data_IF_917789421923
#
_entry.id   IF_917789421923
#
_cell.length_a   1.000
_cell.length_b   1.000
_cell.length_c   1.000
_cell.angle_alpha   90.00
_cell.angle_beta   90.00
_cell.angle_gamma   90.00
#
_symmetry.space_group_name_H-M   'P 1'
#
loop_
_entity.id
_entity.type
_entity.pdbx_description
1 polymer ?
#
# COMPACT_ATOMS: atom_id res chain seq x y z
N UNK A 1 5.67 -78.85 47.51
CA UNK A 1 4.86 -78.05 46.29
C UNK A 1 5.88 -78.59 45.02
N UNK A 2 5.03 -79.29 44.03
CA UNK A 2 5.17 -79.60 42.68
C UNK A 2 5.46 -78.54 41.75
N UNK A 3 6.54 -78.39 41.28
CA UNK A 3 6.96 -77.34 39.70
C UNK A 3 7.60 -77.65 38.92
N UNK A 4 7.14 -78.43 37.90
CA UNK A 4 8.01 -79.33 36.94
C UNK A 4 9.21 -78.40 36.07
N UNK A 5 9.80 -78.86 36.21
CA UNK A 5 10.78 -78.22 34.83
C UNK A 5 10.80 -79.43 33.54
N UNK A 6 10.06 -78.79 32.11
CA UNK A 6 10.20 -79.31 31.14
C UNK A 6 11.16 -78.82 30.34
N UNK A 7 11.90 -79.44 29.21
CA UNK A 7 12.99 -78.62 28.36
C UNK A 7 12.43 -78.93 26.72
N UNK A 8 12.87 -77.68 26.02
CA UNK A 8 13.33 -76.97 24.77
C UNK A 8 12.78 -77.92 23.51
N UNK A 9 11.75 -77.12 23.42
CA UNK A 9 11.63 -77.36 21.93
C UNK A 9 12.28 -75.96 20.75
N UNK A 10 12.85 -76.58 20.07
CA UNK A 10 13.25 -76.14 18.59
C UNK A 10 12.75 -75.17 17.95
N UNK A 11 12.63 -73.76 17.99
CA UNK A 11 12.36 -73.23 16.60
C UNK A 11 13.46 -72.80 15.66
N UNK A 12 13.24 -72.91 14.41
CA UNK A 12 14.00 -72.99 13.10
C UNK A 12 14.03 -70.70 12.60
N UNK A 13 15.30 -70.78 12.81
CA UNK A 13 15.80 -69.20 12.22
C UNK A 13 15.31 -69.67 10.63
N UNK A 14 14.54 -68.46 10.15
CA UNK A 14 14.09 -68.57 8.79
C UNK A 14 15.35 -67.41 8.11
N UNK A 15 15.94 -67.51 7.49
CA UNK A 15 16.83 -66.68 6.51
C UNK A 15 16.05 -65.42 5.52
N UNK A 16 16.58 -64.47 5.94
CA UNK A 16 15.99 -63.14 5.40
C UNK A 16 16.16 -63.03 3.54
N UNK A 17 14.76 -63.42 3.35
CA UNK A 17 14.52 -63.39 1.59
C UNK A 17 14.74 -61.89 1.19
N UNK A 18 16.06 -62.10 0.13
CA UNK A 18 16.23 -60.44 -0.54
C UNK A 18 15.48 -60.34 -1.20
N UNK A 19 14.35 -59.23 -1.24
CA UNK A 19 13.82 -58.83 -1.66
C UNK A 19 13.81 -57.14 -2.45
N UNK A 20 13.37 -56.57 -3.17
CA UNK A 20 13.43 -55.46 -3.76
C UNK A 20 14.17 -54.36 -3.99
N UNK A 21 14.98 -53.72 -4.91
CA UNK A 21 15.97 -52.97 -5.61
C UNK A 21 14.61 -51.70 -4.86
N UNK A 22 15.50 -50.78 -4.27
CA UNK A 22 14.89 -49.54 -4.06
C UNK A 22 15.01 -49.08 -5.46
N UNK A 23 14.79 -48.49 -6.59
CA UNK A 23 14.85 -48.20 -7.85
C UNK A 23 14.29 -46.33 -7.96
N UNK A 24 14.66 -46.10 -6.97
CA UNK A 24 13.79 -44.71 -6.96
C UNK A 24 14.80 -43.90 -6.33
N UNK A 25 15.55 -42.65 -7.21
CA UNK A 25 16.28 -41.55 -7.61
C UNK A 25 16.08 -40.76 -6.69
N UNK A 26 16.92 -40.65 -5.52
CA UNK A 26 16.68 -39.47 -4.62
C UNK A 26 16.94 -38.34 -5.49
N UNK A 27 16.04 -37.39 -6.08
CA UNK A 27 16.38 -36.45 -7.23
C UNK A 27 14.73 -36.10 -8.11
N UNK A 28 13.90 -36.48 -7.32
CA UNK A 28 12.67 -35.69 -7.59
C UNK A 28 12.42 -34.28 -6.81
N UNK A 29 12.87 -33.49 -7.67
CA UNK A 29 12.46 -32.02 -8.02
C UNK A 29 11.05 -32.22 -7.64
N UNK A 30 10.43 -31.38 -5.85
CA UNK A 30 9.33 -31.27 -5.77
C UNK A 30 8.35 -30.84 -6.93
N UNK A 31 7.25 -31.71 -7.03
CA UNK A 31 6.54 -30.94 -8.24
C UNK A 31 6.02 -29.66 -7.78
N UNK A 32 6.52 -28.89 -9.18
CA UNK A 32 5.61 -27.89 -9.22
C UNK A 32 4.47 -27.68 -8.62
N UNK A 33 3.77 -27.14 -7.23
CA UNK A 33 2.55 -27.22 -7.02
C UNK A 33 1.65 -26.44 -8.09
N UNK A 34 0.35 -27.42 -8.01
CA UNK A 34 -0.28 -27.00 -9.64
C UNK A 34 -1.07 -25.25 -9.08
N UNK A 35 -0.62 -25.08 -10.56
CA UNK A 35 -0.55 -23.08 -10.15
C UNK A 35 -2.24 -23.00 -10.19
N UNK A 36 -2.78 -22.88 -9.28
CA UNK A 36 -4.54 -22.69 -8.55
C UNK A 36 -4.87 -21.26 -9.48
N UNK A 37 -5.98 -21.92 -10.26
CA UNK A 37 -6.80 -20.80 -10.92
C UNK A 37 -6.56 -19.52 -10.28
N UNK A 38 -6.52 -18.22 -11.47
CA UNK A 38 -6.46 -16.65 -10.56
C UNK A 38 -7.52 -16.65 -10.70
N UNK A 39 -8.18 -15.52 -9.95
CA UNK A 39 -9.23 -15.48 -10.00
C UNK A 39 -9.39 -13.69 -10.10
N UNK A 40 -11.24 -13.46 -10.24
CA UNK A 40 -11.30 -11.89 -10.41
C UNK A 40 -10.61 -11.30 -9.37
N UNK A 41 -11.19 -12.05 -7.77
CA UNK A 41 -10.41 -11.31 -6.81
C UNK A 41 -8.93 -11.18 -6.53
N UNK A 42 -8.87 -12.02 -7.19
CA UNK A 42 -6.79 -12.29 -6.79
C UNK A 42 -6.20 -10.78 -7.59
N UNK A 43 -6.93 -10.47 -8.43
CA UNK A 43 -6.80 -9.35 -9.66
C UNK A 43 -7.06 -8.11 -8.48
N UNK A 44 -8.32 -7.97 -8.18
CA UNK A 44 -8.97 -7.07 -7.14
C UNK A 44 -7.99 -6.62 -5.80
N UNK A 45 -7.07 -7.93 -5.30
CA UNK A 45 -6.76 -7.89 -4.52
C UNK A 45 -4.72 -7.21 -5.09
N UNK A 46 -4.84 -7.64 -6.29
CA UNK A 46 -3.55 -7.46 -6.66
C UNK A 46 -3.63 -5.37 -6.58
N UNK A 47 -4.55 -4.74 -7.38
CA UNK A 47 -4.69 -3.51 -7.44
C UNK A 47 -5.13 -2.47 -5.92
N UNK A 48 -4.92 -3.60 -5.03
CA UNK A 48 -4.58 -3.17 -3.28
C UNK A 48 -5.85 -1.96 -3.08
N UNK A 49 -6.88 -2.34 -3.16
CA UNK A 49 -8.28 -1.52 -2.77
C UNK A 49 -8.09 -1.18 -1.33
N UNK A 50 -7.40 -1.86 -0.25
CA UNK A 50 -7.31 -1.44 0.85
C UNK A 50 -6.23 -0.03 1.02
N UNK A 51 -5.57 0.75 -0.05
CA UNK A 51 -4.86 1.63 -0.15
C UNK A 51 -5.28 2.45 -1.34
N UNK A 52 -6.25 2.13 -2.12
CA UNK A 52 -7.04 3.64 -2.79
C UNK A 52 -7.25 4.93 -2.11
N UNK A 53 -8.05 4.21 -0.92
CA UNK A 53 -8.55 5.72 0.02
C UNK A 53 -7.04 6.65 -0.20
N UNK A 54 -6.31 6.63 -0.38
CA UNK A 54 -4.94 7.16 -0.55
C UNK A 54 -5.26 8.17 -1.47
N UNK A 55 -5.42 7.36 -2.61
CA UNK A 55 -5.56 8.53 -3.97
C UNK A 55 -6.89 9.37 -4.33
N UNK A 56 -7.97 8.70 -3.30
CA UNK A 56 -9.33 9.17 -2.97
C UNK A 56 -9.24 10.81 -2.30
N UNK A 57 -8.66 10.39 -0.82
CA UNK A 57 -8.41 11.40 -0.26
C UNK A 57 -8.02 12.63 -0.65
N UNK A 58 -6.60 12.82 -0.70
CA UNK A 58 -6.11 14.30 -1.29
C UNK A 58 -6.83 14.56 -2.91
N UNK A 59 -7.50 14.23 -3.37
CA UNK A 59 -8.57 14.83 -4.13
C UNK A 59 -9.60 15.40 -3.82
N UNK A 60 -10.23 14.79 -3.25
CA UNK A 60 -11.27 15.09 -2.05
C UNK A 60 -10.92 16.46 -1.44
N UNK A 61 -10.31 16.67 -0.75
CA UNK A 61 -9.67 17.56 0.02
C UNK A 61 -8.80 18.87 -0.65
N UNK A 62 -8.31 18.39 -2.43
CA UNK A 62 -8.35 19.64 -2.91
C UNK A 62 -9.30 20.33 -3.42
N UNK A 63 -10.48 19.37 -3.63
CA UNK A 63 -11.33 19.96 -4.22
C UNK A 63 -12.44 20.57 -3.42
N UNK A 64 -12.43 19.95 -1.58
CA UNK A 64 -13.01 20.98 -0.88
C UNK A 64 -12.02 22.45 -0.77
N UNK A 65 -10.79 22.88 -0.67
CA UNK A 65 -10.29 23.65 -0.70
C UNK A 65 -10.74 24.59 -1.61
N UNK A 66 -10.43 24.01 -2.91
CA UNK A 66 -10.31 24.87 -4.31
C UNK A 66 -12.66 25.05 -3.97
N UNK A 67 -12.88 24.46 -3.49
CA UNK A 67 -14.48 25.54 -3.05
C UNK A 67 -15.01 26.41 -2.04
N UNK A 68 -14.03 26.20 -1.02
CA UNK A 68 -13.94 27.06 -0.65
C UNK A 68 -13.43 28.54 -0.56
N UNK A 69 -12.83 28.46 -1.47
CA UNK A 69 -12.14 29.74 -2.46
C UNK A 69 -12.51 29.90 -3.76
N UNK A 70 -14.25 29.90 -3.67
CA UNK A 70 -14.51 29.92 -5.45
C UNK A 70 -14.82 29.45 -6.59
N UNK A 71 -13.54 28.39 -6.38
CA UNK A 71 -13.67 27.47 -7.59
C UNK A 71 -14.44 26.21 -7.69
N UNK A 72 -14.71 25.56 -8.15
CA UNK A 72 -15.63 24.15 -8.49
C UNK A 72 -15.78 23.77 -9.91
N UNK A 73 -15.23 22.99 -9.86
CA UNK A 73 -15.46 22.14 -11.80
C UNK A 73 -15.89 20.69 -11.46
N UNK A 74 -16.28 19.97 -11.38
CA UNK A 74 -16.94 18.12 -11.38
C UNK A 74 -15.92 17.58 -11.97
N UNK A 75 -16.11 18.08 -13.76
CA UNK A 75 -15.49 17.02 -14.61
C UNK A 75 -13.82 17.43 -14.37
N UNK A 76 -13.10 18.16 -13.80
CA UNK A 76 -11.98 18.24 -13.25
C UNK A 76 -11.60 18.04 -12.10
N UNK A 77 -12.43 17.73 -11.02
CA UNK A 77 -12.06 16.89 -9.98
C UNK A 77 -12.35 15.51 -10.24
N UNK A 78 -13.59 15.17 -11.18
CA UNK A 78 -13.17 13.71 -11.68
C UNK A 78 -12.56 13.36 -12.39
N UNK A 79 -12.04 14.04 -13.45
CA UNK A 79 -10.52 14.09 -14.11
C UNK A 79 -9.19 13.82 -13.18
N UNK A 80 -9.18 14.24 -11.96
CA UNK A 80 -7.98 14.18 -11.01
C UNK A 80 -8.12 13.11 -10.37
N UNK A 81 -9.59 12.65 -9.87
CA UNK A 81 -9.55 11.49 -9.19
C UNK A 81 -8.95 10.15 -10.17
N UNK A 82 -9.75 10.26 -11.24
CA UNK A 82 -9.61 9.01 -12.68
C UNK A 82 -7.75 9.18 -12.48
N UNK A 83 -6.92 10.34 -12.56
CA UNK A 83 -5.74 10.39 -12.12
C UNK A 83 -5.00 9.59 -11.38
N UNK A 84 -5.33 10.53 -10.06
CA UNK A 84 -4.62 9.31 -9.08
C UNK A 84 -5.11 7.90 -8.45
N UNK A 85 -6.30 7.30 -9.04
CA UNK A 85 -6.86 5.65 -8.83
C UNK A 85 -6.40 4.92 -9.69
N UNK A 86 -5.89 5.73 -11.06
CA UNK A 86 -5.09 5.19 -11.87
C UNK A 86 -3.50 4.90 -11.54
N UNK A 87 -3.14 6.49 -11.20
CA UNK A 87 -1.80 5.75 -10.92
C UNK A 87 -1.43 4.88 -10.12
N UNK A 88 -2.13 4.87 -8.77
CA UNK A 88 -2.47 4.15 -7.57
C UNK A 88 -2.22 2.63 -7.84
N UNK A 89 -3.40 2.68 -8.93
CA UNK A 89 -3.51 0.73 -9.55
C UNK A 89 -2.50 0.60 -9.95
N UNK A 90 -1.85 1.31 -11.04
CA UNK A 90 -0.57 1.11 -11.64
C UNK A 90 0.72 1.03 -10.76
N UNK A 91 0.86 1.64 -9.37
CA UNK A 91 2.08 1.79 -8.45
C UNK A 91 1.95 0.40 -8.36
N UNK A 92 0.63 0.10 -8.15
CA UNK A 92 0.44 -1.41 -6.82
C UNK A 92 0.99 -2.48 -7.97
N UNK A 93 0.26 -2.50 -8.99
CA UNK A 93 0.77 -3.31 -10.26
C UNK A 93 2.50 -3.49 -10.67
N UNK A 94 2.82 -2.31 -10.74
CA UNK A 94 4.19 -2.10 -10.84
C UNK A 94 5.17 -2.46 -9.75
N UNK A 95 4.66 -2.85 -8.68
CA UNK A 95 5.36 -3.11 -7.55
C UNK A 95 5.23 -4.45 -7.36
N UNK A 96 4.04 -5.07 -7.78
CA UNK A 96 3.72 -6.87 -7.19
C UNK A 96 4.80 -7.44 -8.35
N UNK A 97 4.93 -6.80 -9.95
CA UNK A 97 5.87 -7.39 -10.59
C UNK A 97 7.29 -7.16 -10.41
N UNK A 98 7.41 -5.56 -9.62
CA UNK A 98 9.17 -5.33 -9.42
C UNK A 98 9.25 -6.35 -8.15
N UNK A 99 8.63 -6.37 -7.42
CA UNK A 99 9.01 -7.87 -6.31
C UNK A 99 9.35 -8.52 -6.22
N UNK A 100 8.04 -8.87 -6.95
CA UNK A 100 8.14 -10.38 -8.04
C UNK A 100 9.30 -11.36 -8.49
N UNK A 101 9.73 -10.23 -9.16
CA UNK A 101 11.06 -10.66 -10.29
C UNK A 101 12.59 -10.65 -9.32
N UNK A 102 12.44 -9.55 -8.42
CA UNK A 102 13.55 -9.55 -7.87
C UNK A 102 13.63 -10.54 -6.30
N UNK A 103 12.65 -11.77 -6.06
CA UNK A 103 12.64 -11.89 -5.35
C UNK A 103 12.67 -11.51 -4.01
N UNK A 104 11.85 -10.79 -3.51
CA UNK A 104 11.29 -9.89 -2.35
C UNK A 104 10.49 -10.43 -2.04
N UNK A 105 9.42 -10.65 -2.73
CA UNK A 105 8.13 -11.77 -2.38
C UNK A 105 8.33 -13.13 -1.84
N UNK A 106 9.92 -13.77 -1.58
CA UNK A 106 9.62 -15.28 -1.22
C UNK A 106 9.69 -15.16 -0.23
N UNK A 107 10.35 -14.31 0.70
CA UNK A 107 9.65 -14.46 1.97
C UNK A 107 8.88 -13.92 3.30
N UNK A 108 7.44 -13.93 1.84
CA UNK A 108 6.48 -12.95 2.45
C UNK A 108 5.46 -13.71 3.16
N UNK A 109 5.07 -12.70 4.41
CA UNK A 109 3.75 -13.49 5.43
C UNK A 109 2.61 -12.97 5.42
N UNK A 110 2.58 -12.00 4.16
CA UNK A 110 1.24 -11.10 3.74
C UNK A 110 0.48 -12.13 2.18
N UNK A 111 -0.69 -11.14 1.92
CA UNK A 111 -1.45 -11.68 0.81
C UNK A 111 -0.94 -12.43 -0.02
N UNK A 112 -0.44 -13.43 -1.18
CA UNK A 112 -0.05 -13.80 -2.36
C UNK A 112 -0.25 -13.20 -2.86
N UNK A 113 1.00 -12.83 -3.56
CA UNK A 113 1.04 -11.49 -4.76
C UNK A 113 1.07 -12.51 -6.12
N UNK A 114 0.40 -11.86 -7.38
CA UNK A 114 0.41 -12.24 -8.28
C UNK A 114 1.27 -12.98 -9.23
N UNK A 115 2.87 -12.21 -9.32
CA UNK A 115 4.15 -12.19 -9.80
C UNK A 115 4.71 -13.39 -8.89
N UNK A 116 4.64 -12.93 -7.27
CA UNK A 116 5.65 -13.50 -6.32
C UNK A 116 5.49 -15.10 -6.22
N UNK A 117 3.37 -15.51 -6.43
CA UNK A 117 3.26 -16.94 -6.41
C UNK A 117 3.71 -17.46 -7.66
N UNK A 118 4.19 -17.20 -8.69
CA UNK A 118 4.17 -17.56 -10.12
C UNK A 118 2.93 -17.94 -10.35
N UNK A 119 1.50 -17.23 -9.91
CA UNK A 119 0.26 -17.28 -10.54
C UNK A 119 0.02 -16.93 -11.51
N UNK A 120 0.59 -15.39 -11.98
CA UNK A 120 0.52 -14.84 -12.79
C UNK A 120 1.85 -15.03 -13.71
N UNK A 121 2.14 -14.91 -15.02
CA UNK A 121 3.42 -14.45 -15.67
C UNK A 121 3.37 -13.16 -15.80
N UNK A 122 4.88 -12.29 -15.05
CA UNK A 122 5.36 -11.31 -14.45
C UNK A 122 5.22 -9.93 -15.67
N UNK A 123 4.87 -10.77 -16.68
CA UNK A 123 4.78 -10.20 -18.13
C UNK A 123 3.40 -9.21 -18.29
N UNK A 124 2.36 -9.92 -17.81
CA UNK A 124 1.00 -9.85 -17.79
C UNK A 124 0.94 -8.84 -16.66
N UNK A 125 1.40 -9.06 -15.57
CA UNK A 125 1.01 -8.04 -14.96
C UNK A 125 1.56 -6.46 -14.82
N UNK A 126 3.04 -6.67 -15.53
CA UNK A 126 3.70 -5.54 -16.16
C UNK A 126 2.66 -4.90 -17.15
N UNK A 127 2.38 -5.13 -18.20
CA UNK A 127 1.34 -4.63 -18.82
C UNK A 127 -0.49 -4.10 -18.27
N UNK A 128 -0.10 -4.53 -17.34
CA UNK A 128 -1.57 -4.25 -16.46
C UNK A 128 -1.23 -3.12 -15.65
N UNK A 129 -0.21 -3.07 -15.19
CA UNK A 129 0.95 -1.64 -14.66
C UNK A 129 0.75 -0.86 -15.72
N UNK A 130 1.12 -1.18 -16.62
CA UNK A 130 1.35 0.10 -18.04
C UNK A 130 0.07 0.60 -18.68
N UNK A 131 -0.91 -0.32 -18.75
CA UNK A 131 -2.30 0.40 -19.26
C UNK A 131 -2.85 1.39 -18.14
N UNK A 132 -2.62 1.35 -16.44
CA UNK A 132 -3.16 1.95 -16.03
C UNK A 132 -2.36 3.34 -15.73
N UNK A 133 -1.01 3.28 -15.90
CA UNK A 133 -0.42 4.37 -16.55
C UNK A 133 -1.01 5.25 -17.46
N UNK A 134 -0.87 4.49 -18.85
CA UNK A 134 -1.41 4.86 -19.68
C UNK A 134 -3.00 5.86 -19.32
N UNK A 135 -4.02 5.27 -18.77
CA UNK A 135 -5.22 5.56 -18.51
C UNK A 135 -4.91 6.81 -17.21
N UNK A 136 -4.12 6.87 -16.84
CA UNK A 136 -3.80 8.38 -15.54
C UNK A 136 -2.85 8.93 -17.26
N UNK A 137 -2.70 8.47 -17.42
CA UNK A 137 -1.55 10.15 -18.93
C UNK A 137 -2.74 10.52 -19.72
N UNK A 138 -3.84 9.41 -20.03
CA UNK A 138 -4.72 10.23 -20.62
C UNK A 138 -6.11 10.89 -20.27
N UNK A 139 -6.10 10.48 -19.07
CA UNK A 139 -6.84 11.85 -18.06
C UNK A 139 -6.22 12.73 -17.75
N UNK A 140 -4.71 12.70 -17.34
CA UNK A 140 -3.99 14.24 -17.12
C UNK A 140 -3.60 14.60 -18.35
N UNK A 141 -3.32 14.24 -19.72
CA UNK A 141 -3.78 14.90 -21.06
C UNK A 141 -4.95 15.85 -20.58
N UNK A 142 -6.38 15.41 -20.63
CA UNK A 142 -7.24 16.01 -20.87
C UNK A 142 -7.77 16.99 -20.26
N UNK A 143 -6.89 16.47 -18.50
CA UNK A 143 -6.80 18.34 -17.70
C UNK A 143 -6.17 19.08 -18.33
N UNK A 144 -4.98 19.08 -18.77
CA UNK A 144 -4.09 19.85 -19.51
C UNK A 144 -4.69 20.42 -20.45
N UNK A 145 -5.42 19.65 -21.61
CA UNK A 145 -6.15 20.13 -22.83
C UNK A 145 -7.46 21.07 -21.72
N UNK A 146 -8.31 20.88 -21.54
CA UNK A 146 -9.37 21.70 -20.80
C UNK A 146 -8.62 22.74 -19.89
N UNK A 147 -7.73 22.88 -19.23
CA UNK A 147 -7.24 23.55 -18.54
C UNK A 147 -6.18 24.62 -19.06
N UNK A 148 -5.58 24.02 -20.28
CA UNK A 148 -4.38 24.73 -20.94
C UNK A 148 -3.55 24.94 -20.06
N UNK A 149 -3.12 24.16 -18.93
CA UNK A 149 -1.50 24.31 -18.12
C UNK A 149 -0.76 23.37 -18.54
N UNK A 150 -0.22 23.57 -19.74
CA UNK A 150 1.08 22.65 -20.25
C UNK A 150 1.64 22.10 -18.94
N UNK A 151 2.45 22.98 -18.47
CA UNK A 151 3.41 22.71 -17.23
C UNK A 151 3.13 21.41 -16.57
N UNK A 152 1.76 21.12 -16.50
CA UNK A 152 1.41 19.72 -15.54
C UNK A 152 1.76 18.77 -16.10
N UNK A 153 1.99 18.61 -17.51
CA UNK A 153 2.59 17.48 -18.58
C UNK A 153 3.70 16.97 -17.45
N UNK A 154 4.58 18.09 -17.25
CA UNK A 154 5.83 17.87 -16.81
C UNK A 154 5.93 17.12 -15.28
N UNK A 155 4.82 17.74 -14.39
CA UNK A 155 4.03 17.36 -13.12
C UNK A 155 3.92 15.76 -13.45
N UNK A 156 3.12 15.81 -14.42
CA UNK A 156 2.24 14.28 -14.69
C UNK A 156 3.83 12.98 -15.19
N UNK A 157 4.47 13.49 -16.06
CA UNK A 157 5.66 12.87 -16.02
C UNK A 157 6.26 12.34 -14.75
N UNK A 158 6.97 13.32 -13.79
CA UNK A 158 7.40 13.15 -12.54
C UNK A 158 6.25 12.05 -12.05
N UNK A 159 5.44 12.70 -11.79
CA UNK A 159 4.45 11.32 -11.02
C UNK A 159 4.52 9.59 -11.62
N UNK A 160 4.64 10.13 -12.48
CA UNK A 160 4.83 8.66 -13.70
C UNK A 160 6.29 8.03 -13.25
N UNK A 161 7.18 8.79 -13.10
CA UNK A 161 8.61 8.53 -13.03
C UNK A 161 8.89 7.95 -11.66
N UNK A 162 8.62 8.71 -10.69
CA UNK A 162 8.58 8.06 -9.16
C UNK A 162 7.43 7.17 -8.88
N UNK A 163 6.80 6.66 -9.58
CA UNK A 163 6.02 5.51 -9.71
C UNK A 163 6.57 4.27 -9.65
N UNK A 164 7.44 4.40 -11.02
CA UNK A 164 8.26 3.51 -11.75
C UNK A 164 9.43 2.91 -10.96
N UNK A 165 10.27 4.30 -9.98
CA UNK A 165 11.43 3.87 -9.70
C UNK A 165 11.29 3.73 -8.12
N UNK A 166 9.79 3.49 -7.40
CA UNK A 166 9.63 3.55 -6.64
C UNK A 166 10.48 1.84 -5.68
N UNK A 167 10.13 1.06 -6.71
CA UNK A 167 10.31 -0.19 -6.66
C UNK A 167 10.94 -0.62 -8.32
N UNK A 168 10.95 -0.18 -8.69
CA UNK A 168 11.49 -0.72 -10.35
C UNK A 168 13.18 -0.20 -10.56
N UNK A 169 13.71 -0.32 -11.55
CA UNK A 169 15.31 0.23 -12.07
C UNK A 169 16.90 -0.42 -10.90
N UNK A 170 17.25 0.18 -11.20
CA UNK A 170 18.44 -0.83 -9.99
C UNK A 170 19.03 -0.45 -8.38
N UNK A 171 18.41 0.82 -8.67
CA UNK A 171 18.12 1.14 -7.06
C UNK A 171 16.97 1.89 -6.83
N UNK A 172 15.92 1.31 -6.36
CA UNK A 172 14.50 1.82 -5.68
C UNK A 172 14.67 2.53 -4.68
N UNK A 173 13.99 4.06 -5.07
CA UNK A 173 14.15 4.73 -3.65
C UNK A 173 13.32 4.38 -2.54
N UNK A 174 12.04 3.34 -2.40
CA UNK A 174 11.71 2.84 -1.69
C UNK A 174 12.30 1.66 -0.84
N UNK A 175 13.77 0.88 -1.66
CA UNK A 175 14.46 0.71 -0.20
C UNK A 175 15.98 1.60 -0.16
N UNK A 176 15.89 2.39 0.14
CA UNK A 176 16.74 3.40 0.54
C UNK A 176 16.19 4.28 2.03
N UNK A 177 15.07 4.07 2.38
CA UNK A 177 14.81 4.67 3.21
C UNK A 177 13.85 6.25 2.66
N UNK A 178 13.59 6.52 1.70
CA UNK A 178 12.58 7.54 1.18
C UNK A 178 11.54 7.41 0.90
N UNK A 179 11.13 6.69 0.83
CA UNK A 179 9.37 6.26 0.67
C UNK A 179 8.38 6.73 1.34
N UNK A 180 8.34 7.10 2.77
CA UNK A 180 8.01 7.89 3.45
C UNK A 180 7.38 9.58 2.96
N UNK A 181 8.95 9.87 2.57
CA UNK A 181 9.25 11.38 1.69
C UNK A 181 8.59 11.39 0.41
N UNK A 182 8.70 10.36 -0.18
CA UNK A 182 8.00 10.18 -1.83
C UNK A 182 6.60 10.21 -1.79
N UNK A 183 5.65 9.60 -0.93
CA UNK A 183 4.50 9.65 -0.69
C UNK A 183 3.96 10.89 0.38
N UNK A 184 4.69 11.48 0.68
CA UNK A 184 4.56 12.79 1.40
C UNK A 184 4.12 13.68 0.60
N UNK A 185 5.19 13.90 -0.82
CA UNK A 185 5.19 14.69 -1.77
C UNK A 185 3.98 14.32 -2.34
N UNK A 186 3.80 13.55 -2.95
CA UNK A 186 3.23 13.22 -4.61
C UNK A 186 1.85 12.80 -3.94
N UNK A 187 1.28 11.73 -3.17
CA UNK A 187 -0.09 11.64 -2.01
C UNK A 187 -0.40 12.67 -1.58
N UNK A 188 0.36 13.29 -0.84
CA UNK A 188 -0.10 14.57 -0.27
C UNK A 188 -0.11 16.04 -0.78
N UNK A 189 0.85 16.91 -0.90
CA UNK A 189 1.19 17.54 -1.64
C UNK A 189 0.96 17.67 -3.22
N UNK A 190 1.09 17.04 -3.97
CA UNK A 190 1.19 16.90 -5.58
C UNK A 190 -0.48 16.67 -5.79
N UNK A 191 -0.81 15.86 -5.18
CA UNK A 191 -2.66 15.38 -5.40
C UNK A 191 -3.33 16.14 -4.60
N UNK A 192 -3.67 16.85 -3.57
CA UNK A 192 -4.11 18.05 -3.18
C UNK A 192 -4.00 19.01 -3.61
N UNK A 193 -2.87 20.19 -3.75
CA UNK A 193 -2.58 20.93 -4.21
C UNK A 193 -2.81 21.02 -5.65
N UNK A 194 -2.29 20.47 -6.44
CA UNK A 194 -2.59 20.10 -7.83
C UNK A 194 -3.79 20.02 -8.29
N UNK A 195 -4.71 19.50 -7.01
CA UNK A 195 -6.34 18.91 -7.47
C UNK A 195 -6.81 20.41 -7.43
N UNK A 196 -6.69 21.38 -6.20
CA UNK A 196 -7.00 22.20 -6.03
C UNK A 196 -6.37 23.31 -6.87
N UNK A 197 -5.06 23.47 -7.74
CA UNK A 197 -4.68 24.50 -8.66
C UNK A 197 -5.93 23.81 -10.06
N UNK A 198 -5.61 22.76 -10.36
CA UNK A 198 -6.47 22.73 -11.69
C UNK A 198 -7.87 23.00 -11.56
N UNK A 199 -8.36 23.19 -10.40
CA UNK A 199 -9.76 23.51 -10.80
C UNK A 199 -10.59 25.37 -10.54
N UNK A 200 -9.09 26.12 -9.47
CA UNK A 200 -9.23 27.57 -8.79
C UNK A 200 -8.08 28.06 -9.56
N UNK A 201 -6.94 27.84 -10.17
CA UNK A 201 -6.01 28.48 -10.61
C UNK A 201 -4.71 29.18 -9.98
N UNK A 202 -5.05 29.00 -8.40
CA UNK A 202 -4.71 29.12 -7.21
C UNK A 202 -3.88 27.95 -6.64
N UNK A 203 -2.94 28.92 -5.65
CA UNK A 203 -2.17 28.15 -4.62
C UNK A 203 -2.64 28.33 -2.93
N UNK A 204 -3.73 28.26 -2.59
CA UNK A 204 -4.26 29.01 -1.21
C UNK A 204 -3.75 28.45 -0.75
N UNK A 205 -3.64 29.38 0.53
CA UNK A 205 -2.51 27.88 1.68
C UNK A 205 -3.44 26.94 2.12
N UNK A 206 -4.70 27.34 2.60
CA UNK A 206 -5.43 25.67 2.61
C UNK A 206 -5.37 24.82 2.18
N UNK A 207 -4.76 24.52 1.10
CA UNK A 207 -4.36 23.58 0.13
C UNK A 207 -2.81 23.14 0.64
N UNK A 208 -2.36 23.67 0.69
CA UNK A 208 -0.67 23.42 1.43
C UNK A 208 -1.11 22.45 2.65
N UNK A 209 -1.84 23.13 3.89
CA UNK A 209 -1.95 22.39 5.07
C UNK A 209 -2.90 21.24 5.49
N UNK A 210 -3.93 20.76 3.57
CA UNK A 210 -4.39 19.96 3.33
C UNK A 210 -3.71 19.07 2.99
N UNK A 211 -2.82 19.03 2.19
CA UNK A 211 -1.71 18.32 1.72
C UNK A 211 -0.93 17.85 2.24
N UNK A 212 -0.39 18.69 3.69
CA UNK A 212 0.45 17.74 4.42
C UNK A 212 -0.05 17.06 5.32
N UNK A 213 -1.46 17.54 5.81
CA UNK A 213 -2.32 16.27 6.35
C UNK A 213 -2.32 15.04 5.84
N UNK A 214 -2.83 14.94 4.46
CA UNK A 214 -3.21 14.13 3.16
C UNK A 214 -1.94 13.53 3.57
N UNK A 215 -0.45 13.69 3.16
CA UNK A 215 0.38 13.01 3.01
C UNK A 215 1.05 12.37 4.36
N UNK A 216 0.76 13.19 5.55
CA UNK A 216 0.77 12.31 6.67
C UNK A 216 0.16 10.79 6.72
N UNK A 217 -0.93 11.57 6.50
CA UNK A 217 -2.00 9.97 6.53
C UNK A 217 -1.06 8.61 5.61
N UNK A 218 -0.97 9.20 4.35
CA UNK A 218 0.09 8.54 3.50
C UNK A 218 1.21 7.80 3.83
N UNK A 219 2.03 8.35 4.88
CA UNK A 219 3.29 8.20 5.30
C UNK A 219 2.69 7.13 7.01
N UNK A 220 1.73 7.29 7.37
CA UNK A 220 1.19 6.79 8.23
C UNK A 220 0.53 4.90 7.82
N UNK A 221 -0.04 5.25 6.64
CA UNK A 221 -0.45 3.77 6.11
C UNK A 221 1.00 3.06 5.07
N UNK A 222 1.34 3.86 4.97
CA UNK A 222 2.83 3.08 4.60
C UNK A 222 3.94 2.60 5.59
N UNK A 223 3.77 3.36 6.68
CA UNK A 223 4.64 2.91 8.04
C UNK A 223 4.24 1.72 8.37
N UNK A 224 3.13 1.75 8.53
CA UNK A 224 2.63 0.46 9.20
C UNK A 224 2.71 -0.47 8.76
N UNK A 225 2.30 -0.58 7.02
CA UNK A 225 2.67 -1.54 6.34
C UNK A 225 4.30 -1.88 6.31
N UNK A 226 5.20 -0.98 6.36
CA UNK A 226 6.77 -1.16 7.04
C UNK A 226 7.25 -1.66 8.22
N UNK A 227 6.33 -1.64 9.01
CA UNK A 227 6.47 -2.12 10.15
C UNK A 227 6.10 -3.97 10.31
N UNK A 228 5.38 -3.78 10.06
CA UNK A 228 4.64 -5.57 9.49
C UNK A 228 5.91 -5.96 8.95
N UNK A 229 6.06 -5.30 7.74
CA UNK A 229 7.69 -5.85 7.20
C UNK A 229 9.04 -6.03 7.78
N UNK A 230 9.12 -5.43 8.42
CA UNK A 230 10.26 -4.84 9.14
C UNK A 230 11.34 -6.60 8.93
N UNK A 231 10.39 -7.73 9.28
CA UNK A 231 11.40 -9.21 9.43
C UNK A 231 12.03 -9.32 7.80
N UNK A 232 10.75 -9.44 7.13
CA UNK A 232 10.86 -9.65 5.81
C UNK A 232 12.07 -9.14 4.84
N UNK A 233 11.86 -7.52 4.99
CA UNK A 233 12.21 -6.49 4.45
C UNK A 233 13.52 -6.26 4.87
N UNK A 234 14.28 -7.10 6.08
CA UNK A 234 15.61 -6.85 6.75
C UNK A 234 16.76 -8.59 6.12
N UNK A 235 15.40 -9.45 6.01
CA UNK A 235 15.85 -10.91 5.10
C UNK A 235 16.33 -10.66 3.61
N UNK A 236 15.32 -9.74 2.81
CA UNK A 236 15.67 -9.52 1.68
C UNK A 236 16.76 -8.32 1.02
N UNK A 237 17.30 -7.52 2.50
CA UNK A 237 18.87 -6.51 2.33
C UNK A 237 17.56 -4.61 1.82
N UNK A 238 15.93 -4.90 1.84
CA UNK A 238 15.80 -3.78 1.90
C UNK A 238 15.39 -2.71 2.82
N UNK A 239 16.03 -1.95 2.81
CA UNK A 239 16.33 -0.71 3.37
C UNK A 239 15.04 0.05 3.78
N UNK A 240 14.08 -0.10 4.38
CA UNK A 240 12.95 1.05 4.93
C UNK A 240 13.26 1.49 5.61
N UNK A 241 12.52 3.16 5.77
CA UNK A 241 12.55 3.33 7.16
C UNK A 241 11.99 2.88 8.19
N UNK A 242 11.37 1.80 7.86
CA UNK A 242 10.87 1.37 9.39
C UNK A 242 12.35 0.11 9.81
N UNK A 243 12.95 -0.23 8.69
CA UNK A 243 13.82 -1.00 9.16
C UNK A 243 15.24 -0.50 9.76
N UNK A 244 15.51 1.14 8.91
CA UNK A 244 15.96 1.97 9.22
C UNK A 244 16.34 2.34 10.68
N UNK A 245 15.27 2.81 11.05
CA UNK A 245 14.55 3.61 12.80
C UNK A 245 14.57 2.45 13.91
N UNK A 246 14.25 1.19 13.16
CA UNK A 246 13.76 0.30 13.75
C UNK A 246 12.29 0.13 14.40
N UNK A 247 11.83 -1.36 14.85
CA UNK A 247 10.57 -1.09 15.41
C UNK A 247 9.43 -0.17 16.52
N UNK A 248 10.88 0.24 17.51
CA UNK A 248 9.91 1.07 18.47
C UNK A 248 9.71 2.72 17.91
N UNK A 249 10.80 2.97 17.18
CA UNK A 249 10.79 4.51 16.71
C UNK A 249 9.29 4.42 15.58
N UNK A 250 9.63 3.07 14.28
CA UNK A 250 8.87 3.03 13.26
C UNK A 250 7.20 3.39 13.88
N UNK A 251 7.19 2.53 15.13
CA UNK A 251 5.53 2.83 15.87
C UNK A 251 5.08 3.91 16.24
N UNK A 252 6.25 4.56 17.18
CA UNK A 252 6.00 6.57 17.69
C UNK A 252 5.85 6.80 15.77
N UNK A 253 6.77 7.11 14.86
CA UNK A 253 6.16 7.78 13.86
C UNK A 253 5.68 7.27 12.82
N UNK A 254 4.80 6.13 13.09
CA UNK A 254 3.24 5.74 12.61
C UNK A 254 1.93 6.46 13.33
N UNK A 255 2.04 6.62 14.28
CA UNK A 255 1.30 6.99 15.79
C UNK A 255 1.31 8.99 15.70
N UNK A 256 2.84 9.05 15.50
CA UNK A 256 2.70 10.74 15.00
C UNK A 256 1.96 11.23 13.64
N UNK A 257 2.73 10.29 12.48
CA UNK A 257 1.68 10.47 10.92
C UNK A 257 0.49 10.41 11.01
N UNK A 258 0.00 9.65 11.98
CA UNK A 258 -1.89 9.14 12.12
C UNK A 258 -2.97 10.56 13.03
N UNK A 259 -1.78 10.84 13.81
CA UNK A 259 -2.31 12.05 14.51
C UNK A 259 -2.19 13.50 14.34
N UNK A 260 -1.29 13.51 14.06
CA UNK A 260 -0.82 14.90 13.71
C UNK A 260 -1.59 15.85 12.45
N UNK A 261 -2.47 15.45 11.27
CA UNK A 261 -2.84 15.39 11.00
C UNK A 261 -4.80 16.01 11.76
N UNK A 262 -5.15 15.73 13.27
CA UNK A 262 -5.93 16.11 14.12
C UNK A 262 -5.53 17.26 14.64
N UNK A 263 -4.30 17.66 14.53
CA UNK A 263 -3.82 18.98 15.19
C UNK A 263 -3.36 20.17 14.26
N UNK A 264 -3.56 19.30 12.86
CA UNK A 264 -3.44 20.04 11.76
C UNK A 264 -5.17 21.11 11.78
N UNK A 265 -6.06 20.09 11.61
CA UNK A 265 -7.51 20.10 11.96
C UNK A 265 -7.99 21.53 12.86
N UNK A 266 -7.53 21.72 13.90
CA UNK A 266 -7.11 23.09 14.42
C UNK A 266 -7.47 24.37 14.07
N UNK A 267 -6.31 24.18 12.80
CA UNK A 267 -6.54 25.43 12.22
C UNK A 267 -7.72 25.85 11.23
N UNK A 268 -8.03 24.49 10.52
CA UNK A 268 -9.19 24.63 10.00
C UNK A 268 -10.61 24.70 10.68
N UNK A 269 -10.43 24.13 12.04
CA UNK A 269 -11.48 24.50 13.08
C UNK A 269 -11.72 25.94 13.49
N UNK A 270 -10.71 26.49 13.74
CA UNK A 270 -10.98 28.31 13.86
C UNK A 270 -11.45 28.62 12.44
N UNK A 271 -11.08 28.33 10.97
CA UNK A 271 -11.79 29.46 10.15
C UNK A 271 -12.93 28.87 9.67
N UNK A 272 -13.39 27.16 9.64
CA UNK A 272 -14.80 26.72 8.90
C UNK A 272 -15.20 26.01 10.14
N UNK A 273 -16.58 26.95 9.77
CA UNK A 273 -17.89 26.66 11.34
C UNK A 273 -17.77 24.66 11.20
N UNK A 274 -17.78 24.14 10.33
CA UNK A 274 -18.18 22.65 10.19
C UNK A 274 -16.84 22.14 10.45
N UNK A 275 -15.73 22.44 10.30
CA UNK A 275 -14.43 21.86 10.50
C UNK A 275 -14.34 20.99 11.72
N UNK A 276 -14.57 21.61 12.72
CA UNK A 276 -14.88 20.92 14.27
C UNK A 276 -15.04 19.68 14.42
N UNK A 277 -16.55 19.36 13.46
CA UNK A 277 -17.28 18.33 13.54
C UNK A 277 -16.16 16.72 12.46
N UNK A 278 -15.26 17.10 12.04
CA UNK A 278 -14.41 16.34 11.59
C UNK A 278 -13.47 15.15 12.67
N UNK A 279 -13.32 16.03 14.08
CA UNK A 279 -13.06 15.40 15.36
C UNK A 279 -13.81 13.30 15.26
N UNK A 280 -14.59 13.95 14.96
CA UNK A 280 -15.85 12.76 15.05
C UNK A 280 -15.25 11.34 14.13
N UNK A 281 -14.15 11.27 13.24
CA UNK A 281 -13.30 10.71 12.77
C UNK A 281 -12.04 10.16 13.42
N UNK A 282 -12.15 10.24 15.05
CA UNK A 282 -11.17 10.00 15.94
C UNK A 282 -12.01 8.60 16.50
N UNK A 283 -13.18 8.54 16.17
CA UNK A 283 -13.53 6.82 16.70
C UNK A 283 -12.79 5.85 15.76
N UNK A 284 -12.45 5.93 14.80
CA UNK A 284 -11.85 5.26 13.78
C UNK A 284 -9.83 5.31 14.31
N UNK A 285 -9.63 6.57 14.28
CA UNK A 285 -7.85 7.20 14.20
C UNK A 285 -7.55 6.30 15.55
N UNK A 286 -8.46 6.77 16.62
CA UNK A 286 -7.43 6.31 17.92
C UNK A 286 -7.26 4.71 17.71
N UNK A 287 -8.62 3.81 17.89
CA UNK A 287 -8.78 2.02 17.52
C UNK A 287 -7.12 1.86 16.37
N UNK A 288 -7.03 2.63 15.32
CA UNK A 288 -5.54 2.23 14.59
C UNK A 288 -4.47 2.54 14.74
N UNK A 289 -4.42 3.99 16.12
CA UNK A 289 -3.47 4.22 16.45
C UNK A 289 -2.84 2.99 17.40
N UNK A 290 -3.59 2.64 18.50
CA UNK A 290 -3.69 1.89 19.89
C UNK A 290 -3.42 0.34 19.25
N UNK A 291 -3.82 0.14 18.02
CA UNK A 291 -3.72 -1.51 17.45
C UNK A 291 -2.15 -1.28 16.45
N UNK A 292 -1.85 -0.46 16.10
CA UNK A 292 -0.42 0.02 15.30
C UNK A 292 0.45 -0.02 16.21
N UNK A 293 0.45 0.80 17.40
CA UNK A 293 1.52 0.56 18.28
C UNK A 293 1.36 -0.55 19.16
N UNK A 294 0.54 -1.02 19.88
CA UNK A 294 0.17 -2.33 20.72
C UNK A 294 0.30 -3.68 20.01
N UNK A 295 -0.02 -3.76 18.40
CA UNK A 295 -0.21 -5.11 17.88
C UNK A 295 0.91 -5.93 17.46
N UNK A 296 0.91 -7.28 17.78
CA UNK A 296 2.16 -7.96 17.58
C UNK A 296 2.01 -9.00 16.54
N UNK A 297 0.53 -9.45 15.76
CA UNK A 297 0.41 -10.02 15.09
C UNK A 297 0.82 -9.80 13.49
N UNK A 298 0.38 -10.13 12.51
CA UNK A 298 0.15 -9.65 11.24
C UNK A 298 -0.90 -9.27 10.74
N UNK A 299 -2.12 -9.84 11.44
CA UNK A 299 -3.24 -9.54 11.07
C UNK A 299 -3.51 -8.33 12.13
N UNK A 300 -3.28 -7.96 13.16
CA UNK A 300 -3.03 -7.01 13.93
C UNK A 300 -2.90 -5.57 13.12
N UNK A 301 -1.70 -6.07 12.53
CA UNK A 301 -1.03 -4.82 11.71
C UNK A 301 -1.46 -4.47 10.42
N UNK A 302 -2.75 -5.69 9.73
CA UNK A 302 -3.64 -5.38 8.38
C UNK A 302 -4.60 -4.57 9.03
N UNK A 303 -5.25 -4.53 10.05
CA UNK A 303 -6.33 -4.09 10.95
C UNK A 303 -5.79 -2.68 10.49
N UNK A 304 -4.96 -2.71 12.00
CA UNK A 304 -4.31 -1.18 11.67
C UNK A 304 -4.44 -0.35 10.74
N UNK A 305 -3.30 -0.98 9.42
CA UNK A 305 -3.60 -0.51 8.02
C UNK A 305 -4.66 0.14 7.61
N UNK A 306 -5.67 -1.14 7.70
CA UNK A 306 -7.12 -1.04 6.80
C UNK A 306 -7.88 0.24 7.84
N UNK A 307 -8.14 0.73 8.94
CA UNK A 307 -8.28 1.65 9.68
C UNK A 307 -7.38 3.18 9.55
N UNK A 308 -6.19 2.50 9.57
CA UNK A 308 -5.66 4.27 9.30
C UNK A 308 -5.80 4.36 7.49
N UNK A 309 -5.99 3.70 6.44
CA UNK A 309 -6.46 3.90 5.24
C UNK A 309 -7.75 4.80 5.61
N UNK A 310 -8.81 3.73 6.30
CA UNK A 310 -10.31 4.51 6.50
C UNK A 310 -9.86 5.63 6.64
N UNK A 311 -9.57 5.73 8.17
CA UNK A 311 -9.43 7.59 9.02
C UNK A 311 -8.89 8.41 7.76
N UNK A 312 -7.95 8.40 6.78
CA UNK A 312 -7.62 9.34 5.83
C UNK A 312 -8.74 9.77 4.67
N UNK A 313 -9.22 8.40 4.53
CA UNK A 313 -10.96 8.97 3.53
C UNK A 313 -11.94 9.58 4.40
N UNK A 314 -12.05 9.07 5.29
CA UNK A 314 -13.43 9.63 5.82
C UNK A 314 -12.90 11.04 6.98
N UNK A 315 -11.54 11.51 7.23
CA UNK A 315 -10.94 12.28 7.49
C UNK A 315 -10.68 13.40 6.25
N UNK A 316 -10.81 13.39 4.95
CA UNK A 316 -10.74 13.92 3.91
C UNK A 316 -12.04 14.20 3.06
N UNK A 317 -12.73 13.49 3.14
CA UNK A 317 -14.29 13.68 3.08
C UNK A 317 -15.18 14.34 3.81
N UNK A 318 -14.89 14.53 5.35
CA UNK A 318 -15.89 15.23 6.24
C UNK A 318 -15.00 16.65 6.14
N UNK A 319 -13.74 16.79 6.10
CA UNK A 319 -13.54 17.98 5.89
C UNK A 319 -13.46 18.57 4.85
N UNK A 320 -13.46 18.06 3.58
CA UNK A 320 -13.86 18.47 2.27
C UNK A 320 -15.55 18.94 2.55
N UNK A 321 -16.22 18.44 3.20
CA UNK A 321 -17.58 18.95 3.10
C UNK A 321 -17.95 19.66 4.15
N UNK A 322 -17.24 19.79 5.43
CA UNK A 322 -16.98 20.94 6.02
C UNK A 322 -16.58 22.27 5.40
N UNK A 323 -15.94 22.13 4.28
CA UNK A 323 -15.30 23.28 3.44
C UNK A 323 -16.39 23.58 2.44
N UNK A 324 -17.08 23.10 2.04
CA UNK A 324 -18.09 22.95 1.07
C UNK A 324 -19.53 23.98 1.13
N UNK A 325 -19.64 23.63 2.85
CA UNK A 325 -20.86 24.37 3.28
C UNK A 325 -20.57 24.79 4.40
#
# INVERSE_FOLDING_TARGET
>A
MRTRLDPVAKTKTPTPKRSGRPGGRPGGRPGKQPVRRVTAGDWIGGARLRTLPLGIAPVALGTGVARANGGWDLTLALLCLAVAVFLQVGVNYSNDYSDGIRGTDDFRVGPSRLTGSGSVRPKTVLKVALAFFALAAVAGVVVVVITQIWWLLAVGAAAVVAAWFYTGGKRPYGYNALGELFVFVFFGLVATVGTTFVQLREFPFDAWVAGVAAGLFACAVLMINNVRDIPQDTAAGKRTLAVVVGDPVARALYALFLLLPFFILVYFAFLYLHAPYVYFTLIVAVPAAVIGVTGKTPRELILALQLSSLTALVWALALSAALFF
#
